data_IF_181082551034
#
_entry.id   IF_181082551034
#
_cell.length_a   1.000
_cell.length_b   1.000
_cell.length_c   1.000
_cell.angle_alpha   90.00
_cell.angle_beta   90.00
_cell.angle_gamma   90.00
#
_symmetry.space_group_name_H-M   'P 1'
#
loop_
_entity.id
_entity.type
_entity.pdbx_description
1 polymer ?
#
# COMPACT_ATOMS: atom_id res chain seq x y z
N UNK A 1 -5.34 15.88 7.45
CA UNK A 1 -6.80 15.43 6.15
C UNK A 1 -6.90 14.10 6.28
N UNK A 2 -7.87 13.59 7.24
CA UNK A 2 -8.65 12.47 7.54
C UNK A 2 -9.43 11.42 5.57
N UNK A 3 -9.06 12.20 4.92
CA UNK A 3 -9.16 11.58 3.71
C UNK A 3 -8.52 9.73 3.63
N UNK A 4 -9.90 9.21 3.08
CA UNK A 4 -9.92 8.02 2.61
C UNK A 4 -9.99 7.20 1.30
N UNK A 5 -8.68 6.98 0.70
CA UNK A 5 -8.77 5.88 -0.33
C UNK A 5 -9.50 4.65 -0.67
N UNK A 6 -9.75 4.48 -1.32
CA UNK A 6 -9.63 2.65 -1.09
C UNK A 6 -8.95 2.61 -2.81
N UNK A 7 -8.64 1.42 -2.81
CA UNK A 7 -8.46 1.11 -4.48
C UNK A 7 -8.82 -0.45 -4.86
N UNK A 8 -9.49 -0.31 -5.68
CA UNK A 8 -10.22 -1.55 -6.13
C UNK A 8 -9.40 -2.62 -7.25
N UNK A 9 -8.97 -3.15 -6.80
CA UNK A 9 -7.82 -4.62 -7.69
C UNK A 9 -6.69 -4.60 -7.45
N UNK A 10 -5.70 -5.00 -6.93
CA UNK A 10 -4.45 -5.43 -6.38
C UNK A 10 -3.22 -6.13 -7.33
N UNK A 11 -3.52 -5.58 -8.30
CA UNK A 11 -2.83 -6.04 -9.57
C UNK A 11 -1.51 -5.32 -9.83
N UNK A 12 -0.52 -5.10 -10.11
CA UNK A 12 0.71 -4.24 -10.23
C UNK A 12 0.29 -2.86 -10.14
N UNK A 13 -0.71 -2.57 -10.92
CA UNK A 13 -1.12 -0.50 -10.74
C UNK A 13 -1.52 -0.31 -9.97
N UNK A 14 -2.54 -0.81 -9.29
CA UNK A 14 -3.48 -0.80 -8.26
C UNK A 14 -3.01 -0.51 -7.16
N UNK A 15 -1.68 -1.83 -6.44
CA UNK A 15 -0.93 -1.65 -5.47
C UNK A 15 0.23 -0.36 -5.60
N UNK A 16 0.83 -0.26 -6.91
CA UNK A 16 1.65 0.81 -6.62
C UNK A 16 0.97 2.01 -6.43
N UNK A 17 -0.10 2.52 -6.96
CA UNK A 17 -1.19 3.79 -6.65
C UNK A 17 -1.79 3.42 -4.98
N UNK A 18 -1.79 2.67 -4.61
CA UNK A 18 -2.13 2.74 -2.44
C UNK A 18 -0.82 2.69 -2.28
N UNK A 19 0.74 2.25 -2.66
CA UNK A 19 1.69 2.28 -1.96
C UNK A 19 1.97 4.00 -2.07
N UNK A 20 1.76 4.63 -3.30
CA UNK A 20 2.45 6.07 -3.01
C UNK A 20 1.06 6.74 -2.44
N UNK A 21 -0.61 6.77 -2.46
CA UNK A 21 -0.97 7.13 -1.19
C UNK A 21 -1.04 6.89 -0.08
N UNK A 22 -0.47 5.59 0.40
CA UNK A 22 -0.04 5.37 1.52
C UNK A 22 1.45 5.91 2.24
N UNK A 23 2.57 6.35 1.31
CA UNK A 23 3.81 6.84 1.61
C UNK A 23 3.27 8.34 2.11
N UNK A 24 2.49 9.03 1.07
CA UNK A 24 1.88 10.77 1.22
C UNK A 24 1.20 10.75 2.55
N UNK A 25 0.83 10.07 3.42
CA UNK A 25 -0.21 10.04 4.76
C UNK A 25 -1.65 9.75 4.69
N UNK A 26 -2.10 9.07 3.41
CA UNK A 26 -3.78 9.41 3.34
C UNK A 26 -3.71 7.67 3.48
N UNK A 27 -4.91 7.43 4.56
CA UNK A 27 -5.02 6.03 4.66
C UNK A 27 -5.87 5.48 3.82
N UNK A 28 -5.71 4.29 3.51
CA UNK A 28 -5.85 3.77 1.89
C UNK A 28 -6.02 2.38 2.06
N UNK A 29 -7.13 1.61 1.45
CA UNK A 29 -7.40 0.54 1.82
C UNK A 29 -7.38 -0.13 0.25
N UNK A 30 -6.68 -1.06 0.30
CA UNK A 30 -7.12 -1.73 -1.08
C UNK A 30 -7.55 -2.95 -1.07
N UNK A 31 -8.62 -3.34 -2.18
CA UNK A 31 -9.51 -4.62 -2.10
C UNK A 31 -8.79 -5.80 -3.30
N UNK A 32 -8.68 -6.83 -2.81
CA UNK A 32 -8.73 -7.68 -3.68
C UNK A 32 -9.02 -9.12 -3.72
N UNK A 33 -9.67 -10.00 -4.14
CA UNK A 33 -10.70 -11.05 -3.57
C UNK A 33 -9.51 -12.12 -3.43
N UNK A 34 -8.10 -12.31 -4.48
CA UNK A 34 -7.19 -12.95 -4.26
C UNK A 34 -6.44 -12.82 -3.00
N UNK A 35 -6.24 -13.16 -2.12
CA UNK A 35 -5.61 -12.88 -0.65
C UNK A 35 -3.86 -12.57 -0.97
N UNK A 36 -3.35 -14.15 -1.20
CA UNK A 36 -1.87 -14.32 -1.82
C UNK A 36 -1.40 -13.66 -2.72
N UNK A 37 -2.37 -13.03 -3.51
CA UNK A 37 -1.44 -11.78 -4.91
C UNK A 37 -1.43 -10.35 -3.66
N UNK A 38 -2.46 -10.23 -3.41
CA UNK A 38 -2.26 -9.16 -2.40
C UNK A 38 -1.50 -9.19 -1.36
N UNK A 39 -1.26 -10.18 -0.63
CA UNK A 39 -0.28 -10.04 0.23
C UNK A 39 1.26 -10.27 -0.34
N UNK A 40 1.42 -10.87 -1.64
CA UNK A 40 2.67 -10.57 -2.03
C UNK A 40 3.11 -9.38 -2.94
N UNK A 41 2.21 -8.44 -3.25
CA UNK A 41 2.23 -7.41 -3.96
C UNK A 41 2.37 -5.94 -2.73
N UNK A 42 1.75 -6.50 -1.68
CA UNK A 42 2.56 -5.88 -0.55
C UNK A 42 3.89 -6.12 0.13
N UNK A 43 4.37 -6.84 -0.26
CA UNK A 43 5.68 -7.22 0.59
C UNK A 43 6.90 -6.89 -0.62
N UNK A 44 6.03 -7.06 -1.78
CA UNK A 44 6.92 -6.38 -2.93
C UNK A 44 7.45 -5.21 -3.12
N UNK A 45 6.43 -4.51 -2.54
CA UNK A 45 6.78 -3.00 -2.41
C UNK A 45 7.30 -2.66 -1.34
N UNK A 46 7.28 -3.18 -0.14
CA UNK A 46 7.73 -2.92 0.89
C UNK A 46 9.13 -3.22 0.51
N UNK A 47 9.58 -4.00 -0.19
CA UNK A 47 11.21 -4.40 -0.38
C UNK A 47 11.52 -3.50 -1.19
N UNK A 48 10.77 -2.86 -2.28
CA UNK A 48 11.32 -2.07 -3.07
C UNK A 48 11.38 -0.59 -2.32
N UNK A 49 10.53 -0.25 -1.35
CA UNK A 49 10.95 1.05 -0.50
C UNK A 49 12.19 0.75 0.36
N UNK A 50 12.50 -0.34 0.79
CA UNK A 50 13.42 -0.59 1.76
C UNK A 50 14.64 -0.31 1.30
N UNK A 51 14.50 -1.06 -0.33
CA UNK A 51 15.76 -0.56 -1.27
C UNK A 51 16.51 0.82 -1.75
N UNK A 52 15.23 1.61 -1.37
CA UNK A 52 15.43 2.62 -2.05
C UNK A 52 15.81 3.45 -0.80
N UNK A 53 15.34 2.91 0.59
CA UNK A 53 15.87 4.29 1.73
C UNK A 53 17.40 3.53 2.07
N UNK A 54 18.25 2.18 1.51
CA UNK A 54 19.12 1.89 1.70
C UNK A 54 19.92 2.72 0.54
N UNK A 55 19.46 3.06 -0.63
CA UNK A 55 19.89 4.16 -1.37
C UNK A 55 19.89 5.10 -0.97
N UNK A 56 19.62 5.92 -0.21
CA UNK A 56 19.07 7.01 0.67
C UNK A 56 18.38 8.03 -0.81
N UNK A 57 17.45 7.17 -1.37
CA UNK A 57 16.08 8.08 -2.03
C UNK A 57 15.49 8.24 -1.59
N UNK A 58 14.71 7.66 -0.33
CA UNK A 58 13.57 7.45 0.47
C UNK A 58 14.21 7.65 1.52
N UNK A 59 13.55 8.16 2.83
CA UNK A 59 13.76 8.35 4.23
C UNK A 59 12.99 7.03 5.12
N UNK A 60 13.39 6.66 5.92
CA UNK A 60 12.41 5.63 6.70
C UNK A 60 10.71 5.92 6.85
N UNK A 61 10.53 7.33 6.95
CA UNK A 61 9.29 7.89 7.19
C UNK A 61 8.37 7.08 6.33
N UNK A 62 8.66 6.66 5.08
CA UNK A 62 8.04 6.29 3.58
C UNK A 62 8.06 4.80 3.81
N UNK A 63 8.70 4.26 4.59
CA UNK A 63 8.24 3.20 4.48
C UNK A 63 7.07 2.56 6.46
N UNK A 64 7.83 3.58 7.51
CA UNK A 64 6.40 3.85 7.96
C UNK A 64 5.04 4.16 7.49
N UNK A 65 4.81 5.18 7.07
CA UNK A 65 3.95 5.96 6.11
C UNK A 65 3.36 5.08 5.37
N UNK A 66 3.69 3.90 4.92
CA UNK A 66 3.12 3.19 3.96
C UNK A 66 2.58 1.60 4.73
N UNK A 67 3.19 1.73 5.81
CA UNK A 67 2.96 0.39 6.61
C UNK A 67 1.60 0.91 7.79
N UNK A 68 1.64 2.20 8.14
CA UNK A 68 0.71 2.44 8.71
C UNK A 68 -0.63 3.32 8.04
N UNK A 69 -0.68 3.12 6.99
CA UNK A 69 -1.76 4.34 5.70
C UNK A 69 -2.43 2.64 5.50
N UNK A 70 -1.61 1.55 4.87
CA UNK A 70 -2.35 0.72 3.92
C UNK A 70 -2.61 -0.65 4.72
N UNK A 71 -4.12 -0.64 4.46
CA UNK A 71 -4.77 -1.63 5.00
C UNK A 71 -5.21 -2.56 3.67
N UNK A 72 -5.09 -4.21 4.26
CA UNK A 72 -4.98 -4.98 3.02
C UNK A 72 -6.67 -5.61 3.38
N UNK A 73 -7.71 -5.16 1.88
CA UNK A 73 -8.77 -6.21 2.76
C UNK A 73 -9.24 -7.24 1.46
N UNK A 74 -9.75 -8.23 1.74
CA UNK A 74 -10.32 -9.64 1.00
C UNK A 74 -11.72 -9.49 0.63
N UNK A 75 -12.80 -8.37 1.26
CA UNK A 75 -13.69 -8.29 1.26
C UNK A 75 -14.27 -6.78 0.54
N UNK A 76 -15.07 -6.80 -0.58
CA UNK A 76 -15.32 -5.52 -0.52
C UNK A 76 -16.22 -4.43 0.22
N UNK A 77 -16.95 -5.47 0.88
CA UNK A 77 -17.89 -4.68 1.65
C UNK A 77 -16.67 -3.76 2.69
N UNK A 78 -15.84 -4.75 3.68
CA UNK A 78 -14.44 -3.95 4.45
C UNK A 78 -13.89 -2.54 3.98
N UNK A 79 -13.68 -2.10 2.45
CA UNK A 79 -12.94 -1.13 1.88
C UNK A 79 -14.00 -0.47 1.51
N UNK A 80 -14.59 -0.07 1.29
CA UNK A 80 -16.20 0.91 1.54
C UNK A 80 -16.63 0.86 2.80
#
# INVERSE_FOLDING_TARGET
>A
MNEKIAVIGGGQMGSQIAALAAMAGYKTNIYDENKENLEYRYKFVEENIKNLIHKKIYSEDKLNSYKENLGLNYSLEDVI
#
